data_IF_682075298051
#
_entry.id   IF_682075298051
#
_cell.length_a   1.000
_cell.length_b   1.000
_cell.length_c   1.000
_cell.angle_alpha   90.00
_cell.angle_beta   90.00
_cell.angle_gamma   90.00
#
_symmetry.space_group_name_H-M   'P 1'
#
loop_
_entity.id
_entity.type
_entity.pdbx_description
1 polymer ?
#
# COMPACT_ATOMS: atom_id res chain seq x y z
N UNK A 1 -32.73 31.10 77.51
CA UNK A 1 -34.09 31.96 77.30
C UNK A 1 -33.46 33.03 76.18
N UNK A 2 -33.58 32.74 74.98
CA UNK A 2 -33.47 33.88 73.84
C UNK A 2 -34.33 33.23 73.01
N UNK A 3 -34.88 34.31 71.85
CA UNK A 3 -36.29 33.98 71.32
C UNK A 3 -35.77 34.02 69.62
N UNK A 4 -36.85 33.24 68.89
CA UNK A 4 -37.43 34.17 67.68
C UNK A 4 -36.74 34.76 66.52
N UNK A 5 -36.16 34.03 65.46
CA UNK A 5 -37.20 33.75 63.83
C UNK A 5 -36.54 33.58 63.09
N UNK A 6 -36.13 33.00 62.40
CA UNK A 6 -37.13 33.34 60.83
C UNK A 6 -37.28 31.85 60.00
N UNK A 7 -38.27 31.39 59.75
CA UNK A 7 -39.30 30.86 58.88
C UNK A 7 -39.14 31.54 57.42
N UNK A 8 -38.98 31.02 56.31
CA UNK A 8 -39.57 30.78 54.84
C UNK A 8 -38.39 31.70 54.60
N UNK A 9 -38.18 30.45 53.33
CA UNK A 9 -38.70 30.61 51.53
C UNK A 9 -37.81 29.74 50.67
N UNK A 10 -38.60 28.73 50.20
CA UNK A 10 -38.40 28.11 48.88
C UNK A 10 -37.02 27.71 48.60
N UNK A 11 -37.11 26.47 48.31
CA UNK A 11 -36.49 25.48 47.53
C UNK A 11 -37.00 25.47 46.00
N UNK A 12 -36.43 26.25 45.61
CA UNK A 12 -37.11 26.71 43.80
C UNK A 12 -36.28 25.59 42.98
N UNK A 13 -36.22 24.61 42.62
CA UNK A 13 -35.72 24.08 41.40
C UNK A 13 -35.56 24.39 40.29
N UNK A 14 -34.43 24.29 39.88
CA UNK A 14 -34.10 25.03 38.44
C UNK A 14 -32.91 24.05 37.92
N UNK A 15 -33.33 22.47 38.24
CA UNK A 15 -32.21 21.77 37.08
C UNK A 15 -32.01 22.34 35.80
N UNK A 16 -31.14 22.90 35.24
CA UNK A 16 -31.16 23.74 33.89
C UNK A 16 -30.15 22.38 32.94
N UNK A 17 -30.82 21.79 33.10
CA UNK A 17 -30.75 20.58 31.95
C UNK A 17 -29.44 21.27 30.43
N UNK A 18 -28.17 21.84 30.91
CA UNK A 18 -27.59 21.76 29.69
C UNK A 18 -27.14 20.31 29.34
N UNK A 19 -27.97 20.17 28.40
CA UNK A 19 -27.95 19.51 26.97
C UNK A 19 -27.00 19.88 26.27
N UNK A 20 -25.08 19.41 26.68
CA UNK A 20 -24.37 19.88 25.65
C UNK A 20 -24.76 18.68 24.46
N UNK A 21 -24.82 19.13 24.05
CA UNK A 21 -24.73 17.86 22.22
C UNK A 21 -23.63 17.18 22.62
N UNK A 22 -23.91 15.60 22.79
CA UNK A 22 -22.81 15.04 21.94
C UNK A 22 -23.42 14.90 20.56
N UNK A 23 -22.43 15.45 19.95
CA UNK A 23 -23.11 15.14 18.34
C UNK A 23 -22.57 13.62 18.33
N UNK A 24 -23.63 13.30 18.25
CA UNK A 24 -23.28 11.56 17.37
C UNK A 24 -22.83 11.60 16.10
N UNK A 25 -21.40 11.55 16.20
CA UNK A 25 -20.55 11.33 15.31
C UNK A 25 -21.48 10.02 14.64
N UNK A 26 -21.79 10.20 13.44
CA UNK A 26 -22.14 9.31 12.65
C UNK A 26 -20.89 8.42 12.47
N UNK A 27 -21.02 7.17 13.17
CA UNK A 27 -20.00 6.10 12.97
C UNK A 27 -20.97 5.65 11.48
N UNK A 28 -20.59 5.96 10.82
CA UNK A 28 -21.13 5.34 9.31
C UNK A 28 -21.07 3.96 9.33
N UNK A 29 -22.29 3.60 9.74
CA UNK A 29 -22.03 1.84 9.31
C UNK A 29 -20.70 1.46 8.45
N UNK A 30 -20.03 0.76 8.94
CA UNK A 30 -18.89 0.08 8.30
C UNK A 30 -19.40 -0.51 7.50
N UNK A 31 -20.09 -1.01 6.07
CA UNK A 31 -20.59 -1.67 5.68
C UNK A 31 -19.77 -2.97 5.70
N UNK A 32 -20.79 -3.88 6.30
CA UNK A 32 -19.98 -5.44 6.85
C UNK A 32 -19.80 -6.29 5.75
N UNK A 33 -19.53 -5.54 4.75
CA UNK A 33 -19.56 -6.83 3.32
C UNK A 33 -18.35 -7.25 2.64
N UNK A 34 -17.07 -6.42 3.90
CA UNK A 34 -15.48 -7.26 3.51
C UNK A 34 -15.39 -7.96 4.55
N UNK A 35 -16.15 -8.92 4.61
CA UNK A 35 -15.37 -10.68 4.96
C UNK A 35 -15.53 -11.01 3.80
N UNK A 36 -14.53 -10.75 3.17
CA UNK A 36 -14.35 -11.97 1.67
C UNK A 36 -12.73 -12.53 2.18
N UNK A 37 -12.57 -13.92 1.90
CA UNK A 37 -11.41 -14.49 2.42
C UNK A 37 -10.06 -13.82 2.19
N UNK A 38 -9.50 -13.48 2.97
CA UNK A 38 -8.28 -12.66 2.56
C UNK A 38 -7.49 -13.38 1.62
N UNK A 39 -7.14 -13.32 0.24
CA UNK A 39 -6.53 -13.69 -0.39
C UNK A 39 -5.16 -13.45 0.20
N UNK A 40 -3.81 -14.21 0.24
CA UNK A 40 -2.83 -13.33 0.69
C UNK A 40 -1.86 -13.00 -0.03
N UNK A 41 -2.55 -12.23 -1.74
CA UNK A 41 -2.40 -11.40 -2.59
C UNK A 41 -3.63 -10.65 -2.97
N UNK A 42 -3.12 -9.75 -3.20
CA UNK A 42 -3.79 -8.31 -3.68
C UNK A 42 -3.45 -8.35 -5.12
N UNK A 43 -4.28 -8.22 -6.25
CA UNK A 43 -4.13 -7.29 -7.66
C UNK A 43 -4.04 -6.08 -7.36
N UNK A 44 -3.21 -5.46 -8.12
CA UNK A 44 -3.19 -4.34 -8.21
C UNK A 44 -3.25 -3.65 -9.99
N UNK A 45 -2.78 -4.67 -10.47
CA UNK A 45 -2.49 -4.63 -12.01
C UNK A 45 -3.64 -6.08 -13.04
N UNK A 46 -4.57 -6.00 -13.89
CA UNK A 46 -4.48 -6.63 -14.70
C UNK A 46 -4.56 -6.29 -16.28
N UNK A 47 -3.81 -6.46 -17.12
CA UNK A 47 -3.56 -6.26 -18.29
C UNK A 47 -4.22 -7.54 -19.32
N UNK A 48 -3.71 -7.21 -20.64
CA UNK A 48 -3.79 -8.26 -21.60
C UNK A 48 -2.29 -9.93 -21.38
N UNK A 49 -1.18 -8.76 -21.22
CA UNK A 49 -0.23 -9.97 -21.15
C UNK A 49 0.84 -10.48 -19.28
N UNK A 50 0.24 -9.19 -18.63
CA UNK A 50 0.56 -9.95 -17.10
C UNK A 50 -0.48 -9.29 -16.14
N UNK A 51 -0.51 -10.11 -14.80
CA UNK A 51 -1.15 -9.72 -13.62
C UNK A 51 0.06 -9.45 -12.51
N UNK A 52 -0.56 -7.92 -12.07
CA UNK A 52 0.76 -7.48 -11.09
C UNK A 52 -0.10 -7.43 -9.60
N UNK A 53 0.25 -8.63 -9.21
CA UNK A 53 -0.09 -8.55 -7.27
C UNK A 53 1.08 -8.38 -6.45
N UNK A 54 0.45 -7.99 -5.00
CA UNK A 54 1.33 -7.50 -3.82
C UNK A 54 0.91 -8.70 -2.42
N UNK A 55 1.77 -9.39 -2.14
CA UNK A 55 1.74 -10.36 -0.91
C UNK A 55 1.20 -9.58 0.17
N UNK A 56 0.17 -10.31 1.08
CA UNK A 56 0.21 -9.62 2.58
C UNK A 56 1.17 -9.99 3.35
N UNK A 57 2.47 -9.51 3.03
CA UNK A 57 3.69 -10.13 4.17
C UNK A 57 4.36 -9.05 4.01
N UNK A 58 5.00 -8.86 5.04
CA UNK A 58 6.00 -7.63 5.41
C UNK A 58 7.21 -8.80 5.00
N UNK A 59 8.72 -8.38 4.42
CA UNK A 59 9.61 -8.90 4.84
C UNK A 59 10.67 -7.80 5.15
N UNK A 60 11.53 -9.06 5.83
CA UNK A 60 12.18 -8.34 6.36
C UNK A 60 13.95 -9.12 6.08
N UNK A 61 15.08 -8.37 5.92
CA UNK A 61 16.32 -9.22 6.04
C UNK A 61 16.97 -9.66 7.07
N UNK A 62 17.64 -10.80 7.49
CA UNK A 62 18.38 -10.67 8.65
C UNK A 62 19.39 -10.08 9.26
N UNK A 63 19.78 -9.07 8.29
CA UNK A 63 21.67 -8.65 8.90
C UNK A 63 20.93 -6.95 8.55
N UNK A 64 19.43 -6.60 8.14
CA UNK A 64 19.32 -5.64 7.91
C UNK A 64 17.94 -5.26 8.80
N UNK A 65 17.78 -3.61 8.98
CA UNK A 65 16.61 -3.00 9.99
C UNK A 65 15.15 -2.90 8.79
N UNK A 66 15.65 -2.43 7.34
CA UNK A 66 14.58 -2.13 6.33
C UNK A 66 13.55 -3.58 6.34
N UNK A 67 12.19 -3.37 5.75
CA UNK A 67 11.10 -3.75 5.50
C UNK A 67 11.13 -3.72 4.19
N UNK A 68 10.85 -4.55 3.81
CA UNK A 68 9.98 -4.49 2.22
C UNK A 68 8.47 -5.43 1.82
N UNK A 69 7.90 -5.39 0.89
CA UNK A 69 6.74 -5.88 0.25
C UNK A 69 7.64 -6.53 -1.35
N UNK A 70 6.64 -7.66 -1.26
CA UNK A 70 6.85 -8.36 -2.26
C UNK A 70 5.79 -7.86 -3.40
N UNK A 71 6.55 -7.80 -5.05
CA UNK A 71 5.67 -7.42 -5.91
C UNK A 71 6.03 -8.86 -7.28
N UNK A 72 4.62 -9.14 -7.38
CA UNK A 72 4.81 -10.73 -8.01
C UNK A 72 4.01 -10.31 -9.46
N UNK A 73 4.70 -10.44 -10.77
CA UNK A 73 4.53 -10.22 -11.57
C UNK A 73 4.14 -11.76 -13.12
N UNK A 74 2.95 -12.20 -13.13
CA UNK A 74 2.54 -13.47 -13.36
C UNK A 74 2.01 -13.07 -15.10
N UNK A 75 2.95 -13.75 -16.10
CA UNK A 75 2.86 -14.10 -17.21
C UNK A 75 1.16 -14.21 -17.21
N UNK A 76 0.44 -14.52 -17.60
CA UNK A 76 -1.16 -14.62 -18.07
C UNK A 76 -1.12 -14.78 -19.53
N UNK A 77 -0.25 -14.10 -20.26
CA UNK A 77 -0.20 -14.44 -21.77
C UNK A 77 0.44 -15.95 -22.38
N UNK A 78 -0.06 -16.45 -23.57
CA UNK A 78 0.53 -17.48 -24.03
C UNK A 78 2.35 -17.66 -24.38
N UNK A 79 2.55 -15.79 -24.63
CA UNK A 79 3.75 -15.83 -25.48
C UNK A 79 5.06 -15.28 -24.22
N UNK A 80 6.23 -15.66 -24.71
CA UNK A 80 6.97 -14.88 -23.29
C UNK A 80 7.11 -13.45 -22.96
N UNK A 81 7.20 -12.63 -21.87
CA UNK A 81 7.10 -11.30 -22.34
C UNK A 81 8.06 -11.23 -21.56
N UNK A 82 8.97 -9.37 -21.75
CA UNK A 82 9.93 -9.13 -21.27
C UNK A 82 9.24 -8.14 -20.35
N UNK A 83 10.31 -7.34 -18.89
CA UNK A 83 9.74 -6.61 -18.82
C UNK A 83 11.37 -5.33 -17.97
N UNK A 84 10.85 -3.96 -18.39
CA UNK A 84 11.91 -2.80 -17.94
C UNK A 84 12.21 -2.95 -16.70
N UNK A 85 12.90 -3.65 -15.80
CA UNK A 85 13.18 -3.35 -14.46
C UNK A 85 14.08 -2.49 -14.04
N UNK A 86 15.02 -2.09 -15.42
CA UNK A 86 16.40 -1.61 -15.35
C UNK A 86 16.56 -0.11 -14.46
N UNK A 87 15.44 0.72 -14.64
CA UNK A 87 15.65 1.92 -13.65
C UNK A 87 14.71 1.45 -12.60
N UNK A 88 14.79 1.48 -11.44
CA UNK A 88 13.74 1.28 -10.21
C UNK A 88 12.61 2.54 -10.34
N UNK A 89 13.09 3.72 -10.86
CA UNK A 89 11.52 4.44 -10.87
C UNK A 89 10.82 4.29 -11.70
N UNK A 90 10.91 2.79 -12.92
CA UNK A 90 10.06 2.37 -13.71
C UNK A 90 9.65 0.83 -12.95
N UNK A 91 9.82 1.08 -11.94
CA UNK A 91 9.00 -0.05 -11.12
C UNK A 91 7.88 -0.03 -10.42
N UNK A 92 6.96 -0.34 -10.18
CA UNK A 92 5.83 0.05 -8.77
C UNK A 92 7.07 0.01 -7.26
N UNK A 93 6.67 0.84 -6.44
CA UNK A 93 7.56 1.11 -5.44
C UNK A 93 6.44 1.96 -4.51
N UNK A 94 6.71 1.89 -2.61
CA UNK A 94 5.39 2.36 -1.93
C UNK A 94 6.49 3.56 -1.72
N UNK A 95 5.44 4.30 -1.76
CA UNK A 95 5.86 6.08 -1.51
C UNK A 95 5.61 5.87 -0.20
N UNK A 96 3.92 5.78 0.48
CA UNK A 96 4.13 5.89 1.92
C UNK A 96 3.33 4.55 2.63
N UNK A 97 3.46 4.65 3.75
CA UNK A 97 2.64 3.78 4.61
C UNK A 97 2.41 3.80 5.58
N UNK A 98 0.80 3.03 6.36
CA UNK A 98 0.73 3.58 7.56
C UNK A 98 -0.25 1.79 8.27
N UNK A 99 -0.74 2.25 9.38
CA UNK A 99 -1.84 1.81 10.16
C UNK A 99 -2.89 2.34 10.62
N UNK A 100 -3.89 1.94 10.23
CA UNK A 100 -5.05 2.87 10.97
C UNK A 100 -6.19 1.80 11.07
N UNK A 101 -7.24 2.48 12.03
CA UNK A 101 -8.32 1.69 12.13
C UNK A 101 -9.32 2.24 11.35
N UNK A 102 -9.39 2.40 10.12
CA UNK A 102 -9.91 2.34 9.16
C UNK A 102 -9.60 2.52 7.88
N UNK A 103 -10.68 2.15 7.03
CA UNK A 103 -10.07 2.40 5.23
C UNK A 103 -9.70 3.82 4.73
N UNK A 104 -10.26 4.80 5.17
CA UNK A 104 -10.29 5.93 4.43
C UNK A 104 -8.98 7.18 4.67
N UNK A 105 -8.47 7.32 3.34
CA UNK A 105 -7.04 7.90 3.45
C UNK A 105 -7.53 9.77 3.72
N UNK A 106 -6.59 9.98 5.01
CA UNK A 106 -6.85 11.49 5.05
C UNK A 106 -6.16 11.75 3.92
N UNK A 107 -6.28 13.15 3.85
CA UNK A 107 -5.62 14.10 2.00
C UNK A 107 -3.85 14.67 1.94
N UNK A 108 -3.21 12.91 1.88
CA UNK A 108 -1.76 13.54 1.94
C UNK A 108 -1.62 13.54 0.65
N UNK A 109 -0.90 14.72 0.39
CA UNK A 109 -0.39 15.10 -1.42
C UNK A 109 0.79 15.12 -1.27
N UNK A 110 1.48 13.68 -0.80
CA UNK A 110 2.95 13.63 -1.15
C UNK A 110 3.50 12.68 -2.62
N UNK A 111 2.87 12.77 -3.93
CA UNK A 111 3.27 11.82 -4.60
C UNK A 111 3.95 12.61 -5.83
N UNK A 112 4.94 12.14 -6.04
CA UNK A 112 5.74 12.69 -7.58
C UNK A 112 5.69 11.39 -8.85
N UNK A 113 4.99 12.71 -10.14
CA UNK A 113 4.43 11.55 -10.66
C UNK A 113 6.26 11.61 -11.44
N UNK A 114 6.51 10.48 -12.15
CA UNK A 114 8.08 10.63 -12.88
C UNK A 114 7.14 10.48 -14.43
N UNK A 115 7.32 11.37 -15.04
CA UNK A 115 7.09 11.38 -16.35
C UNK A 115 8.74 10.60 -17.21
N UNK A 116 8.03 9.41 -17.62
CA UNK A 116 9.42 8.71 -18.40
C UNK A 116 9.02 8.79 -19.26
N UNK A 117 10.31 9.31 -20.17
CA UNK A 117 10.55 9.19 -22.06
C UNK A 117 11.16 8.05 -22.14
N UNK A 118 9.86 6.67 -22.18
CA UNK A 118 9.95 5.66 -22.75
C UNK A 118 10.36 5.60 -24.25
N UNK A 119 11.78 5.19 -24.26
CA UNK A 119 11.76 4.37 -26.06
C UNK A 119 11.49 2.82 -26.34
N UNK A 120 10.28 2.96 -26.95
CA UNK A 120 9.47 1.29 -27.34
C UNK A 120 10.20 0.65 -28.06
N UNK A 121 10.69 1.53 -29.12
CA UNK A 121 11.99 0.91 -30.19
C UNK A 121 12.82 -0.32 -29.74
N UNK A 122 13.86 0.87 -28.70
CA UNK A 122 14.52 0.02 -28.42
C UNK A 122 14.26 -0.81 -26.89
N UNK A 123 13.62 -0.48 -26.36
CA UNK A 123 12.60 -1.68 -25.51
C UNK A 123 12.38 -2.92 -26.26
N UNK A 124 11.50 -3.08 -27.30
CA UNK A 124 11.05 -4.29 -28.27
C UNK A 124 12.61 -4.96 -28.43
N UNK A 125 13.49 -3.80 -28.62
CA UNK A 125 14.85 -4.93 -29.38
C UNK A 125 15.58 -5.21 -27.93
N UNK A 126 15.24 -4.62 -27.16
CA UNK A 126 16.33 -5.14 -25.74
C UNK A 126 15.72 -6.41 -25.25
N UNK A 127 13.93 -7.09 -25.35
CA UNK A 127 13.64 -7.83 -25.70
C UNK A 127 13.93 -8.87 -26.39
N UNK A 128 14.56 -8.74 -27.74
CA UNK A 128 14.54 -9.68 -28.75
C UNK A 128 15.98 -10.08 -28.47
N UNK A 129 16.67 -9.48 -27.68
CA UNK A 129 18.06 -9.46 -27.37
C UNK A 129 17.89 -10.05 -25.98
N UNK A 130 16.92 -10.11 -25.38
CA UNK A 130 16.90 -10.69 -23.57
C UNK A 130 18.03 -9.74 -22.50
N UNK A 131 17.82 -8.53 -23.16
CA UNK A 131 18.35 -7.90 -22.22
C UNK A 131 17.38 -6.97 -20.88
N UNK A 132 16.23 -7.23 -20.84
CA UNK A 132 15.61 -7.32 -19.81
C UNK A 132 14.86 -8.50 -19.46
N UNK A 133 13.91 -8.38 -18.35
CA UNK A 133 13.60 -9.76 -17.72
C UNK A 133 13.08 -10.34 -18.26
N UNK A 134 12.58 -11.35 -19.08
CA UNK A 134 11.97 -12.21 -19.61
C UNK A 134 10.98 -13.43 -18.73
N UNK A 135 10.01 -13.54 -18.96
CA UNK A 135 8.83 -14.11 -17.81
C UNK A 135 8.23 -15.40 -19.46
N UNK A 136 8.67 -16.53 -19.09
CA UNK A 136 7.72 -17.35 -19.78
C UNK A 136 6.30 -17.77 -19.60
N UNK A 137 5.65 -18.21 -20.59
CA UNK A 137 4.36 -18.43 -20.75
C UNK A 137 3.66 -19.15 -19.00
N UNK A 138 2.66 -18.39 -18.37
CA UNK A 138 2.80 -19.00 -17.22
C UNK A 138 3.46 -18.77 -15.98
N UNK A 139 4.49 -18.05 -16.03
CA UNK A 139 5.81 -18.24 -15.28
C UNK A 139 5.22 -16.94 -14.28
N UNK A 140 5.97 -16.77 -13.26
CA UNK A 140 5.63 -15.44 -11.81
C UNK A 140 7.11 -14.72 -12.02
N UNK A 141 7.50 -13.93 -12.01
CA UNK A 141 8.54 -12.70 -11.83
C UNK A 141 8.37 -11.85 -10.28
N UNK A 142 9.35 -12.23 -9.26
CA UNK A 142 9.25 -11.60 -8.02
C UNK A 142 9.95 -10.32 -7.87
N UNK A 143 9.67 -9.19 -7.34
CA UNK A 143 10.80 -8.53 -6.68
C UNK A 143 10.48 -7.95 -5.29
N UNK A 144 11.27 -7.31 -4.62
CA UNK A 144 11.29 -6.82 -3.46
C UNK A 144 11.52 -5.23 -3.43
N UNK A 145 10.32 -4.40 -2.89
CA UNK A 145 10.73 -2.94 -2.52
C UNK A 145 10.78 -2.47 -1.10
N UNK A 146 11.88 -1.85 -0.63
CA UNK A 146 11.76 -1.26 0.91
C UNK A 146 10.61 -0.01 1.09
N UNK A 147 9.89 -0.44 1.86
CA UNK A 147 8.57 0.35 2.27
C UNK A 147 9.27 1.40 3.20
N UNK A 148 10.37 1.06 4.42
CA UNK A 148 11.36 2.49 4.99
C UNK A 148 11.36 3.37 4.29
N UNK A 149 10.92 4.56 5.26
CA UNK A 149 10.95 5.51 4.56
C UNK A 149 12.01 6.66 5.11
N UNK A 150 12.82 6.44 6.11
CA UNK A 150 14.09 6.94 6.34
C UNK A 150 14.37 6.28 7.22
N UNK A 151 16.07 6.59 7.83
CA UNK A 151 17.16 5.85 8.68
C UNK A 151 15.83 5.88 10.18
N UNK A 152 15.66 4.77 10.75
CA UNK A 152 15.43 4.52 11.75
C UNK A 152 13.69 3.93 12.57
N UNK A 153 12.91 4.25 11.25
CA UNK A 153 11.34 4.01 11.59
C UNK A 153 11.25 2.13 11.22
N UNK A 154 11.26 1.98 12.70
CA UNK A 154 11.09 0.34 12.95
C UNK A 154 9.41 0.13 12.89
N UNK A 155 9.18 -0.42 11.71
CA UNK A 155 7.56 -1.25 11.95
C UNK A 155 7.60 -1.89 13.03
N UNK A 156 6.69 -1.61 14.29
CA UNK A 156 6.43 -2.03 15.15
C UNK A 156 4.84 -3.35 15.00
N UNK A 157 5.28 -4.74 14.84
CA UNK A 157 4.85 -5.26 14.52
C UNK A 157 3.70 -5.83 15.75
N UNK A 158 3.67 -5.07 17.12
CA UNK A 158 2.42 -5.46 18.38
C UNK A 158 1.42 -4.37 17.67
N UNK A 159 1.62 -3.64 17.08
CA UNK A 159 0.38 -2.50 16.77
C UNK A 159 -0.29 -2.77 15.60
N UNK A 160 0.42 -3.76 14.55
CA UNK A 160 -0.24 -4.27 13.32
C UNK A 160 -1.18 -5.24 13.51
N UNK A 161 -0.64 -6.00 14.52
CA UNK A 161 -1.76 -7.17 14.39
C UNK A 161 -2.78 -7.25 15.64
N UNK A 162 -3.58 -5.85 15.45
CA UNK A 162 -4.70 -5.25 16.26
C UNK A 162 -5.93 -5.48 15.78
N UNK A 163 -6.93 -6.65 15.80
CA UNK A 163 -8.18 -6.65 15.54
C UNK A 163 -8.42 -5.19 15.20
N UNK A 164 -9.51 -4.98 13.92
CA UNK A 164 -9.51 -3.40 12.93
C UNK A 164 -9.02 -2.72 12.77
N UNK A 165 -7.37 -2.88 12.40
CA UNK A 165 -6.39 -2.51 11.96
C UNK A 165 -6.06 -2.92 10.60
N UNK A 166 -5.90 -1.68 9.88
CA UNK A 166 -5.84 -2.28 8.57
C UNK A 166 -4.11 -1.58 7.81
N UNK A 167 -3.45 -2.02 7.23
CA UNK A 167 -2.60 -1.73 6.54
C UNK A 167 -2.54 -0.77 5.56
N UNK A 168 -2.13 -0.09 5.54
CA UNK A 168 -2.27 0.86 4.02
C UNK A 168 -0.92 0.96 3.55
N UNK A 169 -0.91 0.68 1.86
CA UNK A 169 0.39 1.16 1.34
C UNK A 169 -0.05 2.21 0.35
N UNK A 170 0.73 3.19 -0.10
CA UNK A 170 0.40 3.84 -1.15
C UNK A 170 1.86 3.44 -2.48
N UNK A 171 1.12 3.58 -3.19
CA UNK A 171 2.17 2.99 -4.04
C UNK A 171 2.01 4.13 -5.13
N UNK A 172 3.38 4.66 -6.19
CA UNK A 172 4.03 4.93 -6.94
C UNK A 172 4.61 4.25 -8.10
N UNK A 173 4.61 5.11 -9.30
CA UNK A 173 5.83 4.44 -10.46
C UNK A 173 5.01 3.44 -11.17
N UNK A 174 5.86 3.09 -12.40
CA UNK A 174 5.10 2.30 -13.88
C UNK A 174 5.73 1.18 -13.64
N UNK A 175 4.57 0.48 -14.30
CA UNK A 175 5.20 -1.13 -15.33
C UNK A 175 5.50 -1.28 -16.67
N UNK A 176 6.66 -1.52 -17.56
CA UNK A 176 6.44 -1.56 -18.93
C UNK A 176 6.44 -2.78 -19.33
N UNK A 177 5.58 -3.04 -19.90
CA UNK A 177 5.60 -4.73 -20.48
C UNK A 177 5.91 -4.92 -21.67
N UNK A 178 6.43 -5.75 -23.13
CA UNK A 178 6.40 -6.06 -23.71
C UNK A 178 6.53 -7.62 -24.24
N UNK A 179 5.67 -8.40 -25.57
CA UNK A 179 6.01 -9.51 -25.69
C UNK A 179 6.93 -9.33 -27.20
N UNK A 180 7.43 -8.15 -27.37
CA UNK A 180 8.27 -7.83 -28.78
C UNK A 180 7.53 -7.51 -30.15
N UNK A 181 6.23 -7.48 -30.14
CA UNK A 181 5.45 -6.66 -30.85
C UNK A 181 5.04 -5.81 -30.17
N UNK A 182 3.91 -5.65 -29.37
CA UNK A 182 3.35 -4.67 -28.45
C UNK A 182 3.86 -4.35 -27.17
N UNK A 183 3.36 -2.69 -26.76
CA UNK A 183 4.01 -2.64 -24.95
C UNK A 183 2.87 -2.27 -24.78
N UNK A 184 2.41 -2.90 -23.45
CA UNK A 184 1.73 -2.76 -22.25
C UNK A 184 2.09 -2.11 -21.23
N UNK A 185 1.06 -0.56 -20.80
CA UNK A 185 2.27 0.04 -19.66
C UNK A 185 1.15 0.56 -18.72
N UNK A 186 1.24 0.11 -17.54
CA UNK A 186 0.40 0.49 -16.33
C UNK A 186 1.08 1.43 -15.72
N UNK A 187 0.66 2.29 -15.04
CA UNK A 187 1.45 3.80 -14.08
C UNK A 187 0.04 3.79 -13.11
N UNK A 188 0.51 4.26 -12.35
CA UNK A 188 -0.42 4.35 -10.69
C UNK A 188 -0.47 5.97 -10.73
N UNK A 189 0.24 6.51 -11.66
CA UNK A 189 0.34 8.30 -11.77
C UNK A 189 -1.21 8.68 -12.07
N UNK A 190 -1.89 7.96 -12.76
CA UNK A 190 -3.33 8.49 -13.05
C UNK A 190 -4.52 8.43 -11.55
N UNK A 191 -4.28 9.84 -11.63
CA UNK A 191 -5.31 10.43 -11.34
C UNK A 191 -6.89 10.42 -10.00
N UNK A 192 -6.51 8.76 -9.52
CA UNK A 192 -7.08 8.08 -8.21
C UNK A 192 -6.40 7.72 -7.45
N UNK A 193 -6.57 8.65 -6.56
CA UNK A 193 -5.28 8.41 -5.27
C UNK A 193 -5.86 6.73 -4.54
N UNK A 194 -7.64 6.19 -5.02
CA UNK A 194 -8.08 4.72 -4.64
C UNK A 194 -7.03 3.75 -5.22
N UNK A 195 -6.77 4.12 -6.78
CA UNK A 195 -5.82 3.09 -7.21
C UNK A 195 -4.41 2.75 -7.29
N UNK A 196 -3.99 3.81 -6.12
CA UNK A 196 -2.33 4.27 -5.42
C UNK A 196 -2.41 2.88 -4.63
N UNK A 197 -3.99 3.32 -3.50
CA UNK A 197 -3.80 2.83 -1.99
C UNK A 197 -4.49 1.10 -2.23
N UNK A 198 -3.37 0.45 -1.39
CA UNK A 198 -3.50 -0.94 -0.99
C UNK A 198 -3.95 -0.67 0.19
N UNK A 199 -4.86 -1.52 0.52
CA UNK A 199 -4.99 -1.86 2.07
C UNK A 199 -5.22 -3.63 2.46
N UNK A 200 -4.83 -4.03 3.56
CA UNK A 200 -4.63 -5.29 4.05
C UNK A 200 -5.25 -4.93 5.46
N UNK A 201 -5.98 -5.93 5.47
CA UNK A 201 -6.49 -5.85 7.08
C UNK A 201 -5.38 -6.73 7.96
N UNK A 202 -6.05 -6.31 9.34
CA UNK A 202 -4.47 -7.45 10.26
C UNK A 202 -5.64 -9.01 9.91
N UNK A 203 -4.54 -9.75 10.26
CA UNK A 203 -2.80 -9.89 10.41
C UNK A 203 -2.37 -9.59 9.19
N UNK A 204 -0.77 -9.01 9.36
CA UNK A 204 0.01 -9.28 8.29
C UNK A 204 1.09 -10.11 8.93
N UNK A 205 1.40 -10.78 7.61
CA UNK A 205 2.41 -11.78 8.32
C UNK A 205 4.04 -11.20 8.10
N UNK A 206 4.67 -11.90 8.56
CA UNK A 206 5.97 -11.49 8.77
C UNK A 206 6.97 -12.77 7.74
N UNK A 207 7.87 -12.43 7.43
CA UNK A 207 8.89 -13.70 6.51
C UNK A 207 9.69 -12.90 6.57
N UNK A 208 10.89 -13.30 6.57
CA UNK A 208 12.42 -13.64 6.26
C UNK A 208 12.69 -13.39 4.51
N UNK A 209 13.51 -12.81 3.69
CA UNK A 209 13.96 -13.14 2.51
C UNK A 209 14.99 -14.10 2.51
N UNK A 210 14.56 -14.93 1.83
CA UNK A 210 15.55 -16.18 1.54
C UNK A 210 17.06 -15.70 1.16
N UNK A 211 18.10 -16.26 1.28
CA UNK A 211 19.40 -15.96 0.50
C UNK A 211 19.94 -15.83 -0.90
N UNK A 212 18.97 -16.98 -1.74
CA UNK A 212 18.23 -16.80 -2.77
C UNK A 212 17.50 -15.79 -3.58
N UNK A 213 16.61 -14.97 -2.70
CA UNK A 213 15.80 -14.15 -3.34
C UNK A 213 16.43 -12.19 -2.86
N UNK A 214 17.30 -12.74 -2.00
CA UNK A 214 18.48 -10.86 -1.87
C UNK A 214 18.38 -10.37 -2.91
N UNK A 215 19.00 -11.55 -4.20
CA UNK A 215 19.38 -10.54 -5.84
C UNK A 215 18.12 -9.76 -6.51
N UNK A 216 16.53 -9.80 -5.42
CA UNK A 216 15.39 -9.33 -6.30
C UNK A 216 15.12 -8.27 -5.57
N UNK A 217 16.01 -7.77 -4.56
CA UNK A 217 15.79 -7.01 -3.42
C UNK A 217 16.20 -5.33 -4.35
N UNK A 218 15.02 -4.25 -4.29
CA UNK A 218 15.28 -3.17 -4.45
C UNK A 218 15.20 -1.81 -3.80
N UNK A 219 16.32 -1.15 -4.07
CA UNK A 219 16.13 0.03 -2.44
C UNK A 219 15.05 1.23 -3.48
N UNK A 220 14.17 1.78 -3.05
CA UNK A 220 13.59 3.05 -3.25
C UNK A 220 14.46 4.10 -3.52
N UNK A 221 14.79 4.76 -4.82
CA UNK A 221 15.55 5.67 -4.93
C UNK A 221 14.48 7.16 -4.18
N UNK A 222 15.46 7.80 -3.66
CA UNK A 222 14.70 9.16 -3.00
C UNK A 222 15.30 9.91 -4.04
N UNK A 223 13.83 10.48 -5.10
CA UNK A 223 13.52 11.64 -5.38
C UNK A 223 13.67 12.86 -4.97
N UNK A 224 15.42 12.91 -4.46
CA UNK A 224 15.39 14.22 -4.15
C UNK A 224 14.51 15.43 -4.52
N UNK A 225 14.02 16.47 -3.97
CA UNK A 225 13.00 17.93 -4.28
C UNK A 225 14.50 18.63 -5.40
#
# INVERSE_FOLDING_TARGET
MRIITCTSIVIALIILLGCRSSHPTKISKIDSKFQKHDSLKQVIYQGINAEVSIEKVIYDLPDQTNYYIKFMIKNISKKKIGIDLTNSIKQFYPNYWCFYCSTSEGVNEGGRVIQSNNNYEQLKNDFKKAKITIINANEEFHYYRNICKYDDEIINFSDINVPENFFRIRLDGQLIITNGKEIEEYRLDDKSVEKRLIIFNSPILKKQISKDEKQFVYKVIELRP
#
